data_IF_954152265630
#
_entry.id   IF_954152265630
#
_cell.length_a   1.000
_cell.length_b   1.000
_cell.length_c   1.000
_cell.angle_alpha   90.00
_cell.angle_beta   90.00
_cell.angle_gamma   90.00
#
_symmetry.space_group_name_H-M   'P 1'
#
loop_
_entity.id
_entity.type
_entity.pdbx_description
1 polymer ?
#
# COMPACT_ATOMS: atom_id res chain seq x y z
N UNK A 1 15.82 -0.25 -2.21
CA UNK A 1 14.86 -0.67 -1.38
C UNK A 1 14.56 0.50 -0.47
N UNK A 2 13.31 0.79 -0.35
CA UNK A 2 12.69 2.06 0.21
C UNK A 2 12.02 1.65 1.94
N UNK A 3 11.73 0.35 2.26
CA UNK A 3 11.29 -0.25 3.17
C UNK A 3 10.56 -1.26 2.93
N UNK A 4 10.81 -1.90 4.58
CA UNK A 4 9.62 -3.12 4.35
C UNK A 4 8.73 -3.20 5.34
N UNK A 5 7.50 -3.71 4.91
CA UNK A 5 6.19 -3.33 5.66
C UNK A 5 5.59 -4.60 6.13
N UNK A 6 5.06 -5.05 7.14
CA UNK A 6 4.61 -6.24 7.64
C UNK A 6 2.81 -5.86 8.23
N UNK A 7 2.31 -6.18 7.45
CA UNK A 7 1.13 -5.77 7.11
C UNK A 7 -0.07 -7.62 7.32
N UNK A 8 -0.50 -7.35 8.42
CA UNK A 8 -1.78 -8.32 8.64
C UNK A 8 -3.10 -7.75 8.30
N UNK A 9 -3.82 -8.23 7.64
CA UNK A 9 -5.08 -8.22 7.40
C UNK A 9 -6.19 -9.37 8.62
N UNK A 10 -6.89 -8.40 9.51
CA UNK A 10 -7.89 -9.09 10.29
C UNK A 10 -9.55 -9.08 9.62
N UNK A 11 -9.97 -9.57 10.00
CA UNK A 11 -11.77 -10.05 10.07
C UNK A 11 -12.18 -9.15 11.14
N UNK A 12 -12.92 -7.88 10.37
CA UNK A 12 -13.83 -6.79 11.49
C UNK A 12 -14.39 -7.31 12.63
N UNK A 13 -14.77 -8.90 12.72
CA UNK A 13 -16.08 -9.07 13.46
C UNK A 13 -15.21 -10.14 14.46
N UNK A 14 -14.57 -10.49 14.27
CA UNK A 14 -14.00 -11.81 14.86
C UNK A 14 -12.60 -11.22 15.34
N UNK A 15 -11.55 -10.56 14.68
CA UNK A 15 -10.44 -9.93 14.88
C UNK A 15 -9.20 -11.20 14.58
N UNK A 16 -9.65 -12.00 13.97
CA UNK A 16 -9.21 -13.41 13.09
C UNK A 16 -8.37 -12.86 12.15
N UNK A 17 -7.46 -13.47 12.29
CA UNK A 17 -5.75 -13.04 10.72
C UNK A 17 -6.34 -13.83 9.61
N UNK A 18 -6.69 -12.93 8.98
CA UNK A 18 -7.43 -13.74 7.33
C UNK A 18 -5.89 -13.97 6.71
N UNK A 19 -4.72 -12.79 6.56
CA UNK A 19 -3.57 -13.00 5.77
C UNK A 19 -2.69 -12.11 6.49
N UNK A 20 -1.73 -12.52 5.97
CA UNK A 20 -0.33 -11.67 6.53
C UNK A 20 0.93 -11.86 5.43
N UNK A 21 1.52 -10.40 5.20
CA UNK A 21 1.67 -10.09 3.95
C UNK A 21 3.26 -9.58 4.69
N UNK A 22 4.23 -9.82 3.75
CA UNK A 22 5.48 -8.82 4.08
C UNK A 22 5.62 -7.76 2.83
N UNK A 23 5.70 -7.21 2.79
CA UNK A 23 5.81 -6.04 1.50
C UNK A 23 7.31 -5.44 1.02
N UNK A 24 7.63 -5.72 0.43
CA UNK A 24 9.36 -4.75 -0.37
C UNK A 24 8.82 -3.81 -1.01
N UNK A 25 9.12 -3.00 0.34
CA UNK A 25 9.13 -1.39 -1.15
C UNK A 25 9.96 -0.83 -1.94
N UNK A 26 10.08 -1.41 -3.25
CA UNK A 26 10.93 -0.98 -3.92
C UNK A 26 10.83 0.84 -5.01
N UNK A 27 11.76 1.38 -5.40
CA UNK A 27 12.12 2.46 -5.76
C UNK A 27 12.56 1.74 -7.74
N UNK A 28 11.90 1.80 -8.58
CA UNK A 28 11.95 1.12 -9.77
C UNK A 28 12.36 2.36 -10.93
N UNK A 29 12.86 2.06 -11.84
CA UNK A 29 13.37 3.18 -13.36
C UNK A 29 12.56 2.38 -14.41
N UNK A 30 11.36 2.53 -14.69
CA UNK A 30 10.35 1.77 -15.44
C UNK A 30 11.88 1.69 -17.18
N UNK A 31 11.81 0.51 -17.93
CA UNK A 31 12.81 -0.07 -19.11
C UNK A 31 11.94 0.51 -20.05
N UNK A 32 10.34 0.39 -20.27
CA UNK A 32 9.22 0.28 -20.88
C UNK A 32 8.10 1.03 -20.26
N UNK A 33 7.58 2.25 -21.25
CA UNK A 33 5.46 2.60 -20.17
C UNK A 33 4.37 2.13 -20.85
N UNK A 34 5.09 0.99 -21.61
CA UNK A 34 3.79 0.56 -21.99
C UNK A 34 3.48 -0.53 -21.08
N UNK A 35 1.94 -0.65 -19.99
CA UNK A 35 1.60 -1.43 -19.50
C UNK A 35 0.82 -2.26 -19.98
N UNK A 36 0.42 -3.67 -19.64
CA UNK A 36 -0.07 -4.78 -20.43
C UNK A 36 -1.44 -5.29 -19.24
N UNK A 37 -2.70 -5.12 -19.18
CA UNK A 37 -3.63 -5.45 -18.60
C UNK A 37 -3.08 -6.76 -17.94
N UNK A 38 -3.42 -7.09 -16.64
CA UNK A 38 -3.40 -8.05 -16.10
C UNK A 38 -4.45 -9.13 -15.39
N UNK A 39 -4.15 -10.01 -14.32
CA UNK A 39 -5.26 -10.39 -13.84
C UNK A 39 -6.26 -9.56 -12.71
N UNK A 40 -5.25 -8.65 -12.36
CA UNK A 40 -5.91 -7.78 -11.53
C UNK A 40 -6.22 -6.43 -11.93
N UNK A 41 -6.42 -6.57 -13.80
CA UNK A 41 -6.92 -5.65 -13.88
C UNK A 41 -6.66 -4.54 -14.85
N UNK A 42 -7.32 -3.35 -14.98
CA UNK A 42 -6.75 -2.23 -15.78
C UNK A 42 -5.52 -1.53 -15.56
N UNK A 43 -4.69 -1.39 -15.50
CA UNK A 43 -3.01 -0.94 -14.94
C UNK A 43 -2.93 0.44 -16.02
N UNK A 44 -2.65 1.99 -15.14
CA UNK A 44 -2.65 3.20 -15.18
C UNK A 44 -1.86 3.92 -15.08
N UNK A 45 -0.75 4.46 -15.34
CA UNK A 45 0.24 5.05 -14.77
C UNK A 45 -0.44 6.67 -14.45
N UNK A 46 -0.09 7.15 -13.22
CA UNK A 46 -0.61 8.67 -12.70
C UNK A 46 0.88 9.12 -12.13
N UNK A 47 0.83 10.87 -12.23
CA UNK A 47 2.08 11.26 -11.79
C UNK A 47 1.72 11.45 -10.21
N UNK A 48 2.91 10.98 -9.44
CA UNK A 48 2.91 10.78 -8.01
C UNK A 48 2.01 11.99 -7.36
N UNK A 49 2.40 13.23 -7.31
CA UNK A 49 1.61 14.55 -7.30
C UNK A 49 -0.03 14.47 -7.17
N UNK A 50 -0.14 14.06 -7.93
CA UNK A 50 -1.69 13.73 -8.14
C UNK A 50 -2.26 12.32 -7.10
N UNK A 51 -1.89 11.67 -6.16
CA UNK A 51 -2.06 10.36 -5.70
C UNK A 51 -3.19 10.88 -5.03
N UNK A 52 -3.64 12.02 -4.09
CA UNK A 52 -4.50 12.11 -3.39
C UNK A 52 -5.67 11.98 -4.13
N UNK A 53 -6.06 12.58 -5.51
CA UNK A 53 -6.93 11.98 -6.53
C UNK A 53 -7.57 10.63 -6.49
N UNK A 54 -6.84 9.46 -6.29
CA UNK A 54 -7.17 8.32 -6.14
C UNK A 54 -6.94 7.67 -4.92
N UNK A 55 -7.29 8.53 -3.38
CA UNK A 55 -7.11 7.79 -2.32
C UNK A 55 -8.20 6.79 -2.44
N UNK A 56 -9.82 7.27 -2.48
CA UNK A 56 -10.26 6.11 -2.32
C UNK A 56 -10.68 4.99 -3.44
N UNK A 57 -9.57 4.92 -3.91
CA UNK A 57 -9.92 4.30 -5.24
C UNK A 57 -8.10 2.91 -4.88
N UNK A 58 -7.56 3.43 -3.47
CA UNK A 58 -6.13 2.81 -3.53
C UNK A 58 -6.56 1.91 -1.90
N UNK A 59 -5.43 0.91 -2.16
CA UNK A 59 -5.93 0.34 -0.33
C UNK A 59 -5.20 1.13 0.50
N UNK A 60 -5.96 1.15 1.66
CA UNK A 60 -5.22 2.74 2.54
C UNK A 60 -4.07 2.53 2.95
N UNK A 61 -3.28 1.21 3.24
CA UNK A 61 -1.85 0.89 3.64
C UNK A 61 -1.34 1.12 2.15
N UNK A 62 -1.27 0.88 1.19
CA UNK A 62 -0.76 1.33 -0.06
C UNK A 62 -0.63 2.84 -0.38
N UNK A 63 -1.52 3.15 0.16
CA UNK A 63 -1.72 4.90 -0.18
C UNK A 63 -0.56 5.54 1.05
N UNK A 64 -0.85 5.00 2.16
CA UNK A 64 0.06 5.50 2.80
C UNK A 64 1.52 5.14 3.00
N UNK A 65 1.94 4.25 2.40
CA UNK A 65 3.08 3.62 1.95
C UNK A 65 4.10 4.80 1.04
N UNK A 66 3.17 4.64 -0.03
CA UNK A 66 3.58 5.53 -1.24
C UNK A 66 3.81 6.57 -0.51
N UNK A 67 2.79 7.54 0.23
CA UNK A 67 2.94 8.71 0.47
C UNK A 67 4.57 8.89 1.38
N UNK A 68 4.91 7.81 2.39
CA UNK A 68 5.90 8.30 3.18
C UNK A 68 6.80 7.90 2.99
N UNK A 69 7.07 6.93 1.97
CA UNK A 69 8.32 6.09 1.21
C UNK A 69 8.47 6.99 -0.04
N UNK A 70 7.62 7.76 -0.62
CA UNK A 70 7.84 8.42 -2.18
C UNK A 70 7.76 9.96 -2.26
N UNK A 71 6.66 10.36 -1.29
CA UNK A 71 6.98 12.05 -1.10
C UNK A 71 7.74 12.42 0.42
N UNK A 72 7.24 11.80 0.98
CA UNK A 72 8.61 12.59 2.31
C UNK A 72 9.59 12.20 2.76
N UNK A 73 10.04 11.15 1.87
CA UNK A 73 11.46 11.27 1.50
C UNK A 73 12.33 11.10 2.87
N UNK A 74 11.64 9.68 3.30
CA UNK A 74 12.54 8.83 4.60
C UNK A 74 13.75 8.63 3.77
N UNK A 75 14.72 8.60 4.89
CA UNK A 75 16.18 8.55 4.21
C UNK A 75 16.78 7.28 4.74
N UNK A 76 16.34 6.49 6.30
CA UNK A 76 16.73 5.38 6.37
C UNK A 76 15.51 3.53 6.06
N UNK A 77 15.70 2.63 6.05
CA UNK A 77 15.31 1.85 6.38
C UNK A 77 14.33 1.78 7.35
N UNK A 78 12.95 1.78 7.21
CA UNK A 78 12.40 1.72 8.22
C UNK A 78 11.21 0.19 8.41
N UNK A 79 11.31 0.06 9.52
CA UNK A 79 10.48 -1.29 9.73
C UNK A 79 8.90 -0.48 9.99
N UNK A 80 7.34 -1.28 9.86
CA UNK A 80 5.95 -0.56 9.84
C UNK A 80 5.06 -1.45 10.14
N UNK A 81 4.38 -1.69 11.11
CA UNK A 81 3.56 -2.72 11.75
C UNK A 81 1.97 -1.77 11.36
N UNK A 82 1.68 -2.50 10.14
CA UNK A 82 -0.08 -2.00 10.00
C UNK A 82 -1.44 -3.21 10.20
N UNK A 83 -1.91 -2.66 10.94
CA UNK A 83 -3.01 -3.24 11.32
C UNK A 83 -4.50 -3.19 10.39
N UNK A 84 -4.34 -3.56 9.47
CA UNK A 84 -5.88 -3.49 8.58
C UNK A 84 -6.76 -4.22 8.97
N UNK A 85 -8.11 -3.77 8.96
CA UNK A 85 -9.61 -4.33 9.10
C UNK A 85 -10.12 -3.63 7.73
N UNK A 86 -10.92 -5.64 7.36
CA UNK A 86 -11.58 -5.78 6.50
C UNK A 86 -12.97 -5.31 6.71
N UNK A 87 -13.91 -4.73 6.18
CA UNK A 87 -14.92 -3.89 6.24
C UNK A 87 -15.70 -4.39 4.69
N UNK A 88 -17.29 -4.38 5.11
CA UNK A 88 -18.39 -4.75 4.24
C UNK A 88 -18.46 -4.09 2.26
N UNK A 89 -17.72 -2.88 2.94
CA UNK A 89 -17.12 -1.82 1.43
C UNK A 89 -15.60 -1.69 1.24
N UNK A 90 -14.84 -2.41 1.79
CA UNK A 90 -13.55 -2.18 1.41
C UNK A 90 -12.38 -2.90 2.68
N UNK A 91 -11.40 -1.09 2.94
CA UNK A 91 -10.61 -1.79 4.08
C UNK A 91 -10.51 -0.39 5.02
N UNK A 92 -9.77 -0.51 6.17
CA UNK A 92 -9.88 0.41 7.11
C UNK A 92 -8.33 0.41 7.63
N UNK A 93 -7.87 1.05 8.45
CA UNK A 93 -6.46 1.12 9.38
C UNK A 93 -7.43 1.40 10.39
N UNK A 94 -6.67 0.36 11.56
CA UNK A 94 -6.70 0.52 12.92
C UNK A 94 -5.57 1.19 13.73
N UNK A 95 -4.50 0.29 13.58
CA UNK A 95 -3.42 1.07 14.07
C UNK A 95 -1.54 0.76 12.99
N UNK A 96 -1.35 1.98 13.18
CA UNK A 96 -0.13 2.14 12.73
C UNK A 96 0.57 2.75 12.94
N UNK A 97 2.39 2.52 12.76
CA UNK A 97 3.21 3.40 12.95
C UNK A 97 3.69 4.31 11.97
N UNK A 98 3.05 3.94 10.48
CA UNK A 98 3.19 4.55 9.17
C UNK A 98 3.44 6.16 9.72
#
# INVERSE_FOLDING_TARGET
MKGLVHEILHNESSDERLEHFLLWICQLRPSRFRVRESAEGQLKWFALKNIAKFKEEIIPSDFRMIRKFFLEKSAAITFYKVKMIKIRTGYRIEETDL
#
